data_IF_730562938266
#
_entry.id   IF_730562938266
#
_cell.length_a   1.000
_cell.length_b   1.000
_cell.length_c   1.000
_cell.angle_alpha   90.00
_cell.angle_beta   90.00
_cell.angle_gamma   90.00
#
_symmetry.space_group_name_H-M   'P 1'
#
loop_
_entity.id
_entity.type
_entity.pdbx_description
1 polymer ?
#
# COMPACT_ATOMS: atom_id res chain seq x y z
N UNK A 1 31.54 -6.91 -31.39
CA UNK A 1 30.73 -6.86 -31.14
C UNK A 1 30.51 -8.32 -31.32
N UNK A 2 29.59 -8.34 -29.46
CA UNK A 2 29.38 -9.80 -29.29
C UNK A 2 27.57 -9.36 -28.63
N UNK A 3 26.55 -10.14 -28.96
CA UNK A 3 25.49 -9.41 -28.37
C UNK A 3 25.36 -10.56 -27.41
N UNK A 4 25.32 -9.95 -26.51
CA UNK A 4 25.06 -10.74 -24.89
C UNK A 4 23.30 -10.52 -25.32
N UNK A 5 23.03 -11.90 -25.65
CA UNK A 5 21.18 -12.05 -25.19
C UNK A 5 20.89 -11.89 -23.89
N UNK A 6 20.63 -10.71 -23.75
CA UNK A 6 19.41 -10.66 -22.67
C UNK A 6 17.73 -11.38 -22.20
N UNK A 7 18.00 -12.10 -21.39
CA UNK A 7 16.78 -13.14 -21.21
C UNK A 7 15.73 -12.31 -20.36
N UNK A 8 14.62 -12.52 -20.89
CA UNK A 8 13.58 -11.66 -21.01
C UNK A 8 13.44 -11.84 -19.16
N UNK A 9 13.25 -10.80 -18.23
CA UNK A 9 12.62 -11.09 -16.75
C UNK A 9 11.11 -11.73 -16.97
N UNK A 10 11.48 -12.70 -16.37
CA UNK A 10 9.88 -13.57 -16.74
C UNK A 10 8.63 -12.69 -15.41
N UNK A 11 8.18 -11.72 -15.99
CA UNK A 11 7.28 -11.23 -15.12
C UNK A 11 6.18 -12.27 -15.38
N UNK A 12 6.08 -13.53 -14.76
CA UNK A 12 4.74 -14.64 -14.63
C UNK A 12 5.07 -14.94 -12.96
N UNK A 13 4.55 -14.93 -11.44
CA UNK A 13 4.72 -15.65 -10.64
C UNK A 13 2.48 -15.49 -10.72
N UNK A 14 2.21 -16.13 -11.43
CA UNK A 14 1.39 -16.97 -10.62
C UNK A 14 1.23 -18.38 -10.09
N UNK A 15 1.41 -17.62 -9.06
CA UNK A 15 1.84 -18.67 -7.56
C UNK A 15 0.10 -19.11 -7.96
N UNK A 16 0.19 -20.38 -7.12
CA UNK A 16 -1.06 -20.83 -7.24
C UNK A 16 -1.86 -19.86 -6.03
N UNK A 17 -3.27 -20.29 -6.37
CA UNK A 17 -4.10 -19.18 -5.34
C UNK A 17 -3.89 -20.17 -3.80
N UNK A 18 -3.44 -19.61 -2.77
CA UNK A 18 -3.44 -20.12 -1.14
C UNK A 18 -2.69 -20.91 -1.14
N UNK A 19 -1.33 -20.72 -1.94
CA UNK A 19 0.31 -21.21 -1.65
C UNK A 19 0.33 -20.87 -0.17
N UNK A 20 -0.10 -19.73 0.41
CA UNK A 20 0.89 -19.50 2.09
C UNK A 20 -0.03 -20.17 2.84
N UNK A 21 -0.89 -20.73 3.17
CA UNK A 21 -2.08 -21.11 3.85
C UNK A 21 -1.09 -22.39 4.63
N UNK A 22 -1.25 -21.14 6.26
CA UNK A 22 -0.54 -21.77 7.36
C UNK A 22 -1.31 -21.59 8.43
N UNK A 23 -0.66 -22.51 9.45
CA UNK A 23 -0.93 -21.96 11.05
C UNK A 23 -0.03 -20.70 11.87
N UNK A 24 -0.39 -19.72 11.67
CA UNK A 24 -0.49 -18.37 11.77
C UNK A 24 -0.34 -18.34 13.51
N UNK A 25 1.23 -17.86 14.16
CA UNK A 25 1.26 -17.79 15.07
C UNK A 25 0.14 -17.13 16.17
N UNK A 26 -0.28 -17.46 17.36
CA UNK A 26 -0.72 -16.43 18.38
C UNK A 26 -2.50 -16.67 18.07
N UNK A 27 -3.39 -15.68 18.41
CA UNK A 27 -4.87 -15.86 18.96
C UNK A 27 -5.90 -14.68 17.73
N UNK A 28 -6.56 -14.95 17.16
CA UNK A 28 -7.36 -14.51 16.33
C UNK A 28 -8.15 -13.63 17.82
N UNK A 29 -8.37 -11.99 17.27
CA UNK A 29 -9.47 -10.90 18.33
C UNK A 29 -10.88 -11.47 18.17
N UNK A 30 -11.05 -11.22 19.19
CA UNK A 30 -12.83 -11.10 19.21
C UNK A 30 -13.60 -11.19 18.39
N UNK A 31 -14.45 -11.45 17.38
CA UNK A 31 -15.17 -11.05 16.21
C UNK A 31 -15.71 -9.55 16.49
N UNK A 32 -16.07 -9.82 17.76
CA UNK A 32 -16.97 -7.66 17.93
C UNK A 32 -16.37 -7.20 18.17
N UNK A 33 -15.08 -7.14 18.25
CA UNK A 33 -13.67 -6.21 18.38
C UNK A 33 -13.93 -6.03 17.11
N UNK A 34 -13.33 -6.89 16.53
CA UNK A 34 -12.84 -6.99 15.19
C UNK A 34 -14.29 -6.03 13.88
N UNK A 35 -15.47 -5.86 13.86
CA UNK A 35 -16.66 -5.59 13.79
C UNK A 35 -16.53 -4.48 14.03
N UNK A 36 -16.45 -3.67 15.16
CA UNK A 36 -16.40 -2.53 15.72
C UNK A 36 -14.91 -1.33 14.67
N UNK A 37 -14.09 -2.45 14.70
CA UNK A 37 -13.13 -1.69 14.52
C UNK A 37 -12.98 -1.36 12.70
N UNK A 38 -13.71 -2.62 12.27
CA UNK A 38 -14.17 -2.13 10.62
C UNK A 38 -14.83 -1.05 10.39
N UNK A 39 -16.16 -1.47 11.39
CA UNK A 39 -17.02 -0.46 10.82
C UNK A 39 -16.59 1.37 11.45
N UNK A 40 -15.55 1.51 12.31
CA UNK A 40 -15.20 2.81 12.71
C UNK A 40 -14.22 3.49 11.16
N UNK A 41 -13.48 1.85 10.45
CA UNK A 41 -12.81 2.34 9.28
C UNK A 41 -13.80 2.94 8.22
N UNK A 42 -14.74 1.89 8.07
CA UNK A 42 -15.71 2.26 7.54
C UNK A 42 -16.89 3.59 7.57
N UNK A 43 -17.06 4.30 8.45
CA UNK A 43 -17.22 5.42 8.89
C UNK A 43 -16.81 6.53 8.43
N UNK A 44 -15.45 5.84 8.25
CA UNK A 44 -14.03 7.30 7.93
C UNK A 44 -14.07 7.34 6.18
N UNK A 45 -14.30 6.18 5.99
CA UNK A 45 -14.81 6.00 4.15
C UNK A 45 -16.15 6.92 3.65
N UNK A 46 -16.79 6.43 4.39
CA UNK A 46 -17.63 7.00 4.05
C UNK A 46 -18.12 8.57 4.57
N UNK A 47 -17.33 9.28 5.27
CA UNK A 47 -17.32 10.42 5.13
C UNK A 47 -15.89 11.06 3.71
N UNK A 48 -15.44 10.18 3.30
CA UNK A 48 -14.47 10.85 2.21
C UNK A 48 -15.19 10.32 1.14
N UNK A 49 -16.24 9.93 1.13
CA UNK A 49 -16.93 9.60 -0.54
C UNK A 49 -18.84 10.08 -0.74
N UNK A 50 -18.84 10.48 -1.67
CA UNK A 50 -20.42 10.38 -1.83
C UNK A 50 -21.41 9.62 -1.62
N UNK A 51 -22.87 9.39 -0.69
CA UNK A 51 -23.53 8.36 -0.84
C UNK A 51 -23.50 7.31 -2.17
N UNK A 52 -23.59 8.39 -3.55
CA UNK A 52 -23.69 7.63 -4.32
C UNK A 52 -22.68 6.86 -4.55
N UNK A 53 -21.49 6.57 -4.25
CA UNK A 53 -20.13 6.44 -4.47
C UNK A 53 -20.33 4.93 -3.18
N UNK A 54 -20.79 4.77 -2.29
CA UNK A 54 -20.65 3.93 -0.98
C UNK A 54 -20.84 2.06 -1.57
N UNK A 55 -22.00 2.27 -2.80
CA UNK A 55 -22.08 0.51 -2.98
C UNK A 55 -21.08 0.05 -3.75
N UNK A 56 -19.99 0.86 -4.40
CA UNK A 56 -18.96 0.78 -5.18
C UNK A 56 -17.85 0.58 -4.66
N UNK A 57 -17.57 1.52 -3.62
CA UNK A 57 -16.36 2.04 -2.88
C UNK A 57 -16.02 1.47 -1.25
N UNK A 58 -17.47 1.34 -0.87
CA UNK A 58 -17.26 0.77 0.80
C UNK A 58 -17.93 -0.38 0.95
N UNK A 59 -16.73 -1.14 1.18
CA UNK A 59 -17.09 -2.78 1.69
C UNK A 59 -18.10 -2.89 3.04
N UNK A 60 -19.05 -4.08 2.35
CA UNK A 60 -20.27 -4.11 4.07
C UNK A 60 -19.75 -5.18 4.90
N UNK A 61 -19.63 -5.24 6.18
CA UNK A 61 -19.13 -6.26 6.72
C UNK A 61 -19.93 -7.79 6.48
N UNK A 62 -20.99 -7.72 5.95
CA UNK A 62 -21.27 -9.33 5.90
C UNK A 62 -20.64 -9.98 4.47
N UNK A 63 -19.94 -9.24 3.80
CA UNK A 63 -18.82 -9.71 2.75
C UNK A 63 -17.77 -9.70 3.41
N UNK A 64 -17.11 -9.73 3.55
CA UNK A 64 -15.80 -9.56 4.32
C UNK A 64 -15.24 -10.66 5.29
N UNK A 65 -14.32 -11.24 4.89
CA UNK A 65 -13.68 -12.83 5.51
C UNK A 65 -12.32 -12.22 6.21
N UNK A 66 -12.54 -12.34 6.84
CA UNK A 66 -11.24 -12.45 8.01
C UNK A 66 -10.18 -13.31 7.97
N UNK A 67 -9.17 -13.02 7.55
CA UNK A 67 -7.58 -13.68 7.76
C UNK A 67 -6.68 -13.40 8.77
N UNK A 68 -5.97 -14.02 9.41
CA UNK A 68 -4.62 -14.12 9.90
C UNK A 68 -3.62 -13.65 9.08
N UNK A 69 -2.35 -12.57 9.08
CA UNK A 69 -1.42 -13.05 8.21
C UNK A 69 0.36 -12.81 9.14
N UNK A 70 0.75 -13.50 8.76
CA UNK A 70 2.43 -13.76 9.08
C UNK A 70 3.29 -12.61 8.36
N UNK A 71 3.84 -11.22 8.43
CA UNK A 71 4.98 -10.97 7.68
C UNK A 71 5.96 -11.40 7.35
N UNK A 72 6.98 -11.30 6.55
CA UNK A 72 8.61 -11.40 6.97
C UNK A 72 8.96 -10.91 8.30
N UNK A 73 8.55 -10.02 8.81
CA UNK A 73 9.04 -9.66 9.96
C UNK A 73 8.91 -10.48 11.37
N UNK A 74 8.39 -11.16 11.07
CA UNK A 74 7.33 -12.05 11.95
C UNK A 74 5.86 -11.50 13.00
N UNK A 75 5.52 -10.20 12.66
CA UNK A 75 4.51 -9.62 12.80
C UNK A 75 3.31 -10.24 12.40
N UNK A 76 2.40 -10.09 13.10
CA UNK A 76 0.63 -10.89 13.44
C UNK A 76 -0.13 -10.20 12.77
N UNK A 77 -1.05 -9.70 11.76
CA UNK A 77 -2.11 -8.61 11.49
C UNK A 77 -3.17 -9.62 11.27
N UNK A 78 -4.51 -8.78 11.69
CA UNK A 78 -5.80 -9.30 10.97
C UNK A 78 -5.69 -8.50 9.50
N UNK A 79 -6.29 -9.27 8.88
CA UNK A 79 -6.96 -8.53 7.44
C UNK A 79 -8.11 -8.75 6.70
N UNK A 80 -8.78 -8.22 6.14
CA UNK A 80 -10.24 -8.50 5.65
C UNK A 80 -10.26 -8.59 4.18
N UNK A 81 -10.79 -9.61 3.68
CA UNK A 81 -11.06 -9.55 1.79
C UNK A 81 -12.53 -9.82 1.68
N UNK A 82 -12.83 -9.75 0.15
CA UNK A 82 -14.20 -9.94 -0.05
C UNK A 82 -14.30 -11.44 -0.43
N UNK A 83 -14.72 -11.94 0.64
CA UNK A 83 -14.67 -13.53 0.02
C UNK A 83 -13.90 -14.30 0.88
N UNK A 84 -14.00 -15.41 0.98
CA UNK A 84 -13.40 -16.67 1.75
C UNK A 84 -12.26 -17.10 0.35
N UNK A 85 -12.41 -16.89 -1.29
CA UNK A 85 -11.53 -17.06 -2.12
C UNK A 85 -10.38 -15.97 -2.59
N UNK A 86 -11.02 -14.97 -1.64
CA UNK A 86 -9.39 -13.60 -2.09
C UNK A 86 -8.62 -14.05 -1.09
N UNK A 87 -7.68 -14.49 -2.03
CA UNK A 87 -6.48 -14.33 -0.78
C UNK A 87 -5.48 -13.16 -0.34
N UNK A 88 -5.04 -12.95 1.03
CA UNK A 88 -4.41 -12.30 1.17
C UNK A 88 -2.72 -11.71 0.36
N UNK A 89 -2.31 -12.40 0.33
CA UNK A 89 -1.20 -12.26 -0.79
C UNK A 89 -0.95 -12.01 -2.41
N UNK A 90 -2.86 -12.40 -2.92
CA UNK A 90 -3.04 -11.82 -4.27
C UNK A 90 -3.37 -10.48 -4.59
N UNK A 91 -3.34 -9.60 -3.07
CA UNK A 91 -4.08 -8.28 -2.91
C UNK A 91 -2.69 -7.43 -3.05
N UNK A 92 -3.02 -6.39 -3.54
CA UNK A 92 -2.51 -4.48 -3.24
C UNK A 92 -3.18 -4.21 -2.15
N UNK A 93 -2.42 -3.90 -0.63
CA UNK A 93 -2.43 -2.87 -0.16
C UNK A 93 -2.22 -1.86 -0.22
N UNK A 94 -3.15 -0.59 0.39
CA UNK A 94 -2.44 0.80 0.53
C UNK A 94 -1.38 1.38 1.30
N UNK A 95 -0.37 1.83 1.12
CA UNK A 95 0.60 2.48 1.96
C UNK A 95 0.06 3.97 2.11
N UNK A 96 -0.24 3.86 3.59
CA UNK A 96 -0.61 5.00 4.43
C UNK A 96 -0.29 6.21 4.09
N UNK A 97 1.14 6.25 3.70
CA UNK A 97 2.12 7.62 3.39
C UNK A 97 1.21 8.48 1.80
N UNK A 98 1.91 6.95 1.07
CA UNK A 98 1.99 7.69 -0.32
C UNK A 98 0.27 7.44 -1.37
N UNK A 99 -0.77 6.89 0.02
CA UNK A 99 -1.78 6.65 -0.73
C UNK A 99 -2.10 5.75 -1.68
N UNK A 100 -1.14 5.07 -2.24
CA UNK A 100 -0.58 4.29 -3.45
C UNK A 100 -0.41 2.45 -2.94
N UNK A 101 -1.36 2.35 -4.02
CA UNK A 101 -1.19 0.34 -3.59
C UNK A 101 0.35 -0.06 -3.72
N UNK A 102 0.40 -0.92 -2.68
CA UNK A 102 1.68 -1.64 -2.34
C UNK A 102 2.07 -2.75 -3.56
N UNK A 103 2.92 -3.20 -3.95
CA UNK A 103 3.37 -3.95 -4.62
C UNK A 103 2.21 -5.37 -3.90
N UNK A 104 1.85 -6.74 -4.98
CA UNK A 104 0.84 -7.61 -4.30
C UNK A 104 1.46 -8.44 -3.45
N UNK A 105 0.82 -8.65 -2.32
CA UNK A 105 0.90 -9.68 -1.39
C UNK A 105 2.13 -9.02 -0.16
N UNK A 106 2.64 -7.62 -0.40
CA UNK A 106 2.66 -6.69 0.40
C UNK A 106 1.80 -6.44 1.64
N UNK A 107 2.16 -5.96 2.92
CA UNK A 107 1.20 -5.24 3.88
C UNK A 107 2.37 -4.32 4.40
N UNK A 108 1.60 -2.97 4.91
CA UNK A 108 1.91 -1.83 5.99
C UNK A 108 2.17 -2.59 7.15
N UNK A 109 3.25 -2.75 8.11
CA UNK A 109 3.44 -3.22 9.16
C UNK A 109 3.68 -1.89 9.93
N UNK A 110 2.85 -2.07 10.93
CA UNK A 110 2.34 -0.24 12.33
C UNK A 110 4.03 -0.66 13.26
N UNK A 111 4.21 -1.74 12.98
CA UNK A 111 5.27 -2.15 13.95
C UNK A 111 6.01 -1.44 14.11
N UNK A 112 6.95 -0.22 14.81
CA UNK A 112 8.05 -0.03 15.13
C UNK A 112 9.20 -1.15 15.52
N UNK A 113 10.15 -1.56 14.50
CA UNK A 113 11.02 -2.51 14.41
C UNK A 113 12.70 -1.47 14.52
N UNK A 114 12.55 0.11 15.05
CA UNK A 114 13.63 0.47 15.44
C UNK A 114 13.88 1.17 14.22
N UNK A 115 15.20 1.67 13.92
CA UNK A 115 16.16 2.39 12.71
C UNK A 115 16.40 1.45 11.50
N UNK A 116 15.54 1.61 10.08
CA UNK A 116 15.63 0.41 9.26
C UNK A 116 16.03 1.96 8.47
N UNK A 117 17.49 1.37 7.65
CA UNK A 117 17.93 2.02 7.03
C UNK A 117 17.01 2.12 5.40
N UNK A 118 16.03 3.01 4.85
CA UNK A 118 16.05 3.53 4.07
C UNK A 118 16.59 3.25 2.75
N UNK A 119 16.42 2.47 2.46
CA UNK A 119 16.98 1.70 0.80
C UNK A 119 17.36 2.95 -0.09
N UNK A 120 17.98 3.23 -0.80
CA UNK A 120 18.16 4.22 -1.85
C UNK A 120 17.78 3.36 -3.17
N UNK A 121 16.64 4.00 -3.56
CA UNK A 121 15.64 2.80 -5.12
C UNK A 121 16.01 3.71 -6.18
N UNK A 122 16.46 3.36 -7.36
CA UNK A 122 15.94 4.17 -8.55
C UNK A 122 14.62 4.08 -8.96
N UNK A 123 14.40 5.73 -9.86
CA UNK A 123 13.20 6.20 -10.24
C UNK A 123 13.19 5.04 -11.66
N UNK A 124 12.28 3.96 -11.86
CA UNK A 124 11.98 3.56 -12.95
C UNK A 124 10.86 4.42 -13.78
N UNK A 125 9.40 4.63 -13.55
CA UNK A 125 8.30 5.28 -14.34
C UNK A 125 8.26 6.60 -13.59
N UNK A 126 7.88 7.71 -14.22
CA UNK A 126 7.02 8.95 -13.61
C UNK A 126 5.69 9.10 -14.28
N UNK A 127 5.04 8.68 -13.17
CA UNK A 127 3.21 8.57 -13.57
C UNK A 127 2.66 9.62 -13.56
N UNK A 128 2.44 10.54 -12.25
CA UNK A 128 1.17 11.58 -12.34
C UNK A 128 2.34 12.54 -12.47
N UNK A 129 1.49 13.68 -12.31
CA UNK A 129 2.14 15.38 -12.46
C UNK A 129 0.83 15.91 -11.95
N UNK A 130 1.09 16.50 -10.58
CA UNK A 130 0.24 17.59 -9.79
C UNK A 130 1.25 18.88 -10.08
N UNK A 131 0.60 20.24 -10.52
CA UNK A 131 1.23 21.28 -9.74
C UNK A 131 0.72 22.14 -8.66
N UNK A 132 1.32 22.39 -7.93
CA UNK A 132 0.90 23.47 -6.57
C UNK A 132 1.11 24.81 -6.67
N UNK A 133 0.78 25.79 -6.24
CA UNK A 133 1.16 27.07 -6.02
C UNK A 133 0.79 27.54 -4.50
N UNK A 134 2.21 27.71 -4.21
CA UNK A 134 2.49 27.92 -3.13
C UNK A 134 2.90 29.77 -2.71
N UNK A 135 2.32 29.94 -1.33
CA UNK A 135 2.34 31.17 -1.10
C UNK A 135 4.07 31.32 -0.84
N UNK A 136 4.48 32.70 0.01
CA UNK A 136 5.85 32.80 -0.02
C UNK A 136 6.49 31.99 1.28
N UNK A 137 7.46 31.15 1.60
CA UNK A 137 7.54 30.52 2.49
C UNK A 137 7.59 31.95 3.41
N UNK A 138 7.41 31.50 5.21
CA UNK A 138 6.92 32.27 6.24
C UNK A 138 8.90 32.72 6.48
N UNK A 139 8.44 33.87 7.38
CA UNK A 139 10.14 34.28 7.92
C UNK A 139 10.51 33.64 8.42
N UNK A 140 10.10 33.15 9.54
CA UNK A 140 10.45 32.31 10.49
C UNK A 140 10.10 30.34 9.89
N UNK A 141 11.57 29.49 10.19
CA UNK A 141 11.08 28.31 9.68
C UNK A 141 9.93 27.62 10.56
N UNK A 142 8.80 26.87 10.17
CA UNK A 142 7.94 26.32 10.83
C UNK A 142 8.65 24.71 11.82
N UNK A 143 10.40 24.97 11.24
CA UNK A 143 10.40 23.75 11.41
C UNK A 143 11.38 23.52 12.87
N UNK A 144 11.48 22.76 13.71
CA UNK A 144 12.30 22.75 14.93
C UNK A 144 13.75 22.47 14.91
N UNK A 145 13.89 21.81 13.63
CA UNK A 145 15.34 21.07 13.31
C UNK A 145 16.28 22.48 12.41
N UNK A 146 15.96 23.30 12.13
CA UNK A 146 16.13 24.60 11.02
C UNK A 146 16.44 25.56 12.02
N UNK A 147 17.56 26.55 11.90
CA UNK A 147 17.83 27.64 12.26
C UNK A 147 17.11 28.69 11.20
N UNK A 148 17.18 29.78 11.61
CA UNK A 148 16.83 31.03 10.78
C UNK A 148 17.52 31.44 10.23
N UNK A 149 18.65 31.51 10.28
CA UNK A 149 19.97 31.77 9.25
C UNK A 149 20.02 30.74 7.60
N UNK A 150 19.94 29.28 8.08
CA UNK A 150 19.86 28.55 7.16
C UNK A 150 18.72 28.31 6.40
N UNK A 151 17.45 28.57 7.27
CA UNK A 151 16.33 28.95 6.67
C UNK A 151 16.04 30.68 5.52
N UNK A 152 16.76 31.32 5.91
CA UNK A 152 16.76 32.62 4.91
C UNK A 152 17.64 32.25 4.18
N UNK A 153 18.37 31.55 3.70
CA UNK A 153 19.19 31.16 2.84
C UNK A 153 18.83 30.22 1.45
N UNK A 154 17.50 29.66 2.08
CA UNK A 154 16.67 28.63 1.15
C UNK A 154 15.22 28.86 0.69
N UNK A 155 14.74 29.84 1.84
CA UNK A 155 13.21 30.15 1.76
C UNK A 155 12.83 30.76 0.19
N UNK A 156 12.17 30.72 -0.08
CA UNK A 156 11.37 31.11 -1.16
C UNK A 156 10.66 32.73 -0.57
N UNK A 157 10.97 33.68 -0.99
CA UNK A 157 10.56 35.04 -0.58
C UNK A 157 8.91 35.66 -1.49
N UNK A 158 8.98 34.75 -2.45
CA UNK A 158 7.60 35.29 -3.42
C UNK A 158 6.84 34.45 -3.63
N UNK A 159 5.62 34.29 -4.24
CA UNK A 159 4.98 33.00 -4.34
C UNK A 159 5.37 32.51 -5.76
N UNK A 160 5.59 30.85 -5.18
CA UNK A 160 5.99 29.96 -6.50
C UNK A 160 5.35 28.55 -6.70
N UNK A 161 5.62 28.24 -7.69
CA UNK A 161 4.76 27.18 -8.25
C UNK A 161 5.78 25.87 -8.06
N UNK A 162 5.87 25.39 -8.38
CA UNK A 162 6.94 23.49 -8.16
C UNK A 162 5.62 22.47 -8.63
N UNK A 163 5.98 21.78 -9.28
CA UNK A 163 5.97 20.37 -10.22
C UNK A 163 6.01 19.11 -8.96
N UNK A 164 4.76 18.56 -8.99
CA UNK A 164 4.92 17.06 -8.15
C UNK A 164 5.05 15.83 -8.61
N UNK A 165 5.65 15.30 -9.01
CA UNK A 165 5.30 13.86 -9.66
C UNK A 165 5.41 12.74 -8.52
N UNK A 166 4.76 11.66 -8.79
CA UNK A 166 4.39 10.64 -8.46
C UNK A 166 5.51 9.81 -9.12
N UNK A 167 6.28 9.09 -8.42
CA UNK A 167 7.51 8.71 -9.26
C UNK A 167 6.92 6.85 -9.15
N UNK A 168 7.35 5.61 -9.39
CA UNK A 168 7.58 4.04 -8.86
C UNK A 168 8.85 4.13 -8.94
N UNK A 169 9.22 3.71 -8.28
CA UNK A 169 10.83 2.84 -7.76
C UNK A 169 10.94 1.55 -7.88
N UNK A 170 12.17 1.53 -8.29
CA UNK A 170 12.46 -0.12 -8.45
C UNK A 170 12.33 -1.00 -7.76
N UNK A 171 11.63 -0.81 -6.43
CA UNK A 171 11.31 -2.09 -5.34
C UNK A 171 9.73 -2.23 -5.72
N UNK A 172 9.20 -1.51 -6.83
CA UNK A 172 7.77 -1.63 -7.12
C UNK A 172 6.77 -0.47 -5.65
N UNK A 173 7.62 0.24 -4.94
CA UNK A 173 6.75 1.50 -4.21
C UNK A 173 6.55 2.40 -4.71
N UNK A 174 6.05 3.48 -4.32
CA UNK A 174 5.78 5.27 -5.03
C UNK A 174 6.51 6.17 -3.95
N UNK A 175 6.92 7.04 -4.14
CA UNK A 175 7.03 8.07 -3.60
C UNK A 175 6.89 9.73 -4.33
N UNK A 176 7.36 10.17 -4.04
CA UNK A 176 7.50 11.79 -4.57
C UNK A 176 8.08 12.68 -4.84
N UNK A 177 8.57 13.43 -6.05
CA UNK A 177 9.65 13.86 -6.51
C UNK A 177 9.31 15.42 -6.52
N UNK A 178 10.30 16.41 -6.23
CA UNK A 178 9.96 18.05 -7.04
C UNK A 178 10.85 18.09 -8.14
N UNK A 179 9.89 18.97 -9.21
CA UNK A 179 11.04 19.29 -10.36
C UNK A 179 10.37 20.90 -10.28
N UNK A 180 11.34 21.70 -11.48
CA UNK A 180 11.10 22.91 -11.84
C UNK A 180 8.90 22.76 -12.99
N UNK A 181 8.44 23.79 -12.93
CA UNK A 181 7.54 23.56 -13.74
C UNK A 181 7.16 22.70 -14.75
N UNK A 182 8.34 23.66 -15.88
CA UNK A 182 8.54 23.54 -17.07
C UNK A 182 8.88 21.88 -17.48
N UNK A 183 9.85 21.52 -16.41
CA UNK A 183 10.54 19.83 -16.19
C UNK A 183 9.82 18.89 -16.47
N UNK A 184 10.55 18.18 -17.89
CA UNK A 184 9.47 16.50 -17.89
C UNK A 184 10.79 15.36 -18.10
N UNK A 185 9.87 14.55 -17.92
CA UNK A 185 11.09 12.72 -17.71
C UNK A 185 12.09 13.11 -19.24
N UNK A 186 11.71 13.47 -20.38
CA UNK A 186 12.51 13.69 -21.28
C UNK A 186 13.18 14.47 -21.36
N UNK A 187 13.63 15.84 -20.91
CA UNK A 187 14.62 16.26 -21.00
C UNK A 187 16.05 16.23 -20.02
N UNK A 188 15.46 14.95 -19.15
CA UNK A 188 16.52 14.15 -18.58
C UNK A 188 17.18 15.33 -17.44
N UNK A 189 17.67 15.18 -16.36
CA UNK A 189 17.98 16.16 -15.51
C UNK A 189 19.29 17.00 -15.76
N UNK A 190 18.84 18.34 -15.11
CA UNK A 190 19.83 19.86 -15.15
C UNK A 190 21.00 18.89 -14.07
N UNK A 191 22.10 18.91 -14.84
CA UNK A 191 23.36 18.50 -14.22
C UNK A 191 24.55 20.08 -13.71
N UNK A 192 25.36 19.84 -12.65
CA UNK A 192 26.07 20.73 -12.40
C UNK A 192 26.89 20.72 -13.28
N UNK A 193 27.58 21.76 -13.36
CA UNK A 193 29.26 22.37 -14.00
C UNK A 193 30.01 21.68 -13.49
N UNK A 194 30.82 21.11 -14.43
CA UNK A 194 32.07 20.07 -14.31
C UNK A 194 33.14 20.98 -13.07
N UNK A 195 33.20 22.43 -13.47
CA UNK A 195 34.07 22.96 -12.14
C UNK A 195 33.41 22.94 -10.63
N UNK A 196 32.02 23.46 -11.05
CA UNK A 196 31.60 23.37 -10.03
C UNK A 196 31.05 21.62 -9.07
N UNK A 197 31.34 20.87 -9.67
CA UNK A 197 31.38 19.39 -9.08
C UNK A 197 32.46 18.66 -8.33
N UNK A 198 33.99 19.15 -8.97
CA UNK A 198 35.12 19.24 -8.65
C UNK A 198 35.52 20.11 -7.45
N UNK A 199 34.89 21.48 -7.23
CA UNK A 199 35.01 22.04 -5.91
C UNK A 199 33.62 21.19 -5.28
N UNK A 200 32.69 21.10 -4.92
CA UNK A 200 31.60 20.11 -4.24
C UNK A 200 32.38 19.21 -3.76
N UNK A 201 33.50 17.96 -5.03
CA UNK A 201 34.22 16.94 -4.76
C UNK A 201 35.22 17.46 -3.49
N UNK A 202 35.61 18.56 -3.58
CA UNK A 202 36.76 18.81 -2.90
C UNK A 202 36.23 19.44 -1.17
N UNK A 203 35.13 20.37 -1.18
CA UNK A 203 34.30 20.61 -0.05
C UNK A 203 33.81 19.46 0.38
N UNK A 204 33.39 18.40 0.18
CA UNK A 204 33.30 17.12 0.92
C UNK A 204 34.45 16.42 1.08
N UNK A 205 35.47 16.28 0.49
CA UNK A 205 37.10 15.32 1.08
C UNK A 205 37.14 16.60 2.10
N UNK A 206 37.35 17.60 2.36
CA UNK A 206 38.04 18.40 3.21
C UNK A 206 36.79 18.23 4.65
N UNK A 207 35.67 18.08 4.41
CA UNK A 207 34.46 18.05 5.82
C UNK A 207 34.62 16.79 6.51
N UNK A 208 35.37 14.93 5.14
CA UNK A 208 35.34 13.98 5.40
C UNK A 208 36.36 13.22 6.75
N UNK A 209 37.89 14.84 6.16
CA UNK A 209 38.93 14.49 6.74
C UNK A 209 38.63 15.23 8.01
N UNK A 210 38.05 15.99 8.11
CA UNK A 210 37.93 17.03 9.12
C UNK A 210 37.48 16.62 10.35
N UNK A 211 36.07 16.16 9.85
CA UNK A 211 35.28 15.55 11.05
C UNK A 211 35.58 13.78 11.17
N UNK A 212 36.30 13.02 10.66
CA UNK A 212 36.90 12.06 10.89
C UNK A 212 35.99 10.88 10.60
N UNK A 213 36.16 9.97 11.98
CA UNK A 213 35.29 8.60 11.65
C UNK A 213 33.64 9.06 12.10
N UNK A 214 33.73 10.23 13.19
CA UNK A 214 32.70 10.77 14.47
C UNK A 214 31.58 11.09 14.02
N UNK A 215 31.64 11.94 13.02
CA UNK A 215 30.33 12.25 12.07
C UNK A 215 30.13 11.62 10.70
N UNK A 216 30.83 11.23 9.71
CA UNK A 216 30.61 10.34 8.82
C UNK A 216 31.83 8.60 8.84
N UNK A 217 31.41 7.49 8.91
CA UNK A 217 32.06 7.01 9.31
C UNK A 217 32.21 6.49 7.11
N UNK A 218 33.55 6.09 7.24
CA UNK A 218 34.13 5.70 5.92
C UNK A 218 33.49 5.16 5.01
N UNK A 219 32.84 4.16 5.97
CA UNK A 219 31.94 3.39 4.58
C UNK A 219 30.40 3.28 5.81
N UNK A 220 29.61 4.99 4.58
CA UNK A 220 28.53 4.24 5.35
C UNK A 220 27.45 4.42 4.22
N UNK A 221 25.71 4.38 4.04
CA UNK A 221 25.68 4.08 2.64
C UNK A 221 25.58 5.58 2.52
N UNK A 222 25.04 6.83 3.12
CA UNK A 222 25.06 8.37 3.25
C UNK A 222 25.90 8.44 2.24
N UNK A 223 27.47 8.31 2.95
CA UNK A 223 28.60 9.00 2.12
C UNK A 223 28.74 7.91 0.23
N UNK A 224 28.22 6.84 0.78
CA UNK A 224 28.52 6.69 -0.88
C UNK A 224 27.33 7.14 -1.62
N UNK A 225 25.79 7.13 -1.24
CA UNK A 225 25.10 7.73 -1.94
C UNK A 225 25.59 9.29 -2.23
N UNK A 226 26.42 9.98 -1.26
CA UNK A 226 26.96 11.59 -2.01
C UNK A 226 28.23 10.92 -2.99
N UNK A 227 28.91 10.28 -3.07
CA UNK A 227 29.80 9.65 -3.78
C UNK A 227 29.31 9.84 -5.21
N UNK A 228 28.38 8.51 -5.30
CA UNK A 228 27.34 8.47 -6.63
C UNK A 228 27.00 9.35 -7.03
N UNK A 229 26.42 10.85 -6.16
CA UNK A 229 25.30 11.53 -6.81
C UNK A 229 26.92 13.07 -7.32
N UNK A 230 28.29 12.56 -6.70
CA UNK A 230 28.89 13.80 -7.42
C UNK A 230 29.43 13.10 -8.44
N UNK A 231 29.30 11.65 -8.89
CA UNK A 231 29.68 11.31 -10.26
C UNK A 231 28.80 11.05 -10.71
N UNK A 232 27.60 11.52 -10.92
CA UNK A 232 26.62 11.87 -11.70
C UNK A 232 26.21 13.25 -11.75
N UNK A 233 27.04 14.35 -11.66
CA UNK A 233 27.18 16.00 -11.62
C UNK A 233 26.10 16.33 -10.89
N UNK A 234 25.26 15.80 -9.39
CA UNK A 234 24.85 16.07 -8.94
C UNK A 234 23.29 16.55 -9.32
N UNK A 235 22.81 15.43 -10.29
CA UNK A 235 21.36 15.35 -11.47
C UNK A 235 20.26 16.26 -10.57
N UNK A 236 19.47 16.68 -10.47
CA UNK A 236 17.97 17.18 -10.62
C UNK A 236 16.97 17.43 -11.65
N UNK A 237 16.07 16.60 -11.40
CA UNK A 237 15.51 15.73 -9.95
C UNK A 237 16.68 14.65 -10.05
N UNK A 238 17.07 14.14 -8.55
CA UNK A 238 17.72 12.93 -8.77
C UNK A 238 17.34 11.96 -9.05
N UNK A 239 17.88 10.82 -10.06
CA UNK A 239 17.63 9.49 -10.66
C UNK A 239 17.41 8.78 -9.45
N UNK A 240 16.53 8.56 -8.21
CA UNK A 240 16.22 7.69 -7.34
C UNK A 240 16.13 8.26 -6.09
N UNK A 241 15.49 7.76 -5.20
CA UNK A 241 14.77 8.39 -3.89
C UNK A 241 15.36 7.11 -2.98
N UNK A 242 15.17 7.86 -1.28
CA UNK A 242 15.25 6.76 0.17
C UNK A 242 13.74 6.15 0.02
N UNK A 243 13.19 4.74 -0.11
CA UNK A 243 12.45 4.38 -0.18
C UNK A 243 11.83 4.15 1.24
N UNK A 244 11.03 5.22 1.44
CA UNK A 244 10.36 5.27 3.01
C UNK A 244 9.45 3.68 3.15
N UNK A 245 8.30 3.48 2.26
CA UNK A 245 7.91 2.03 1.86
C UNK A 245 8.22 1.16 2.40
N UNK A 246 9.65 0.97 1.49
CA UNK A 246 10.39 -0.44 1.95
C UNK A 246 10.49 -0.64 3.50
N UNK A 247 10.95 0.66 4.48
CA UNK A 247 11.25 0.69 5.85
C UNK A 247 9.68 -0.12 6.46
N UNK A 248 8.50 -0.05 5.99
CA UNK A 248 7.06 -0.49 6.59
C UNK A 248 6.72 -1.90 5.74
N UNK A 249 6.60 -1.79 4.71
CA UNK A 249 6.33 -2.42 3.84
C UNK A 249 6.84 -4.07 4.51
N UNK A 250 6.09 -4.88 4.36
CA UNK A 250 6.73 -6.73 4.96
C UNK A 250 5.92 -7.17 3.41
N UNK A 251 6.78 -8.23 3.19
CA UNK A 251 6.10 -9.37 2.48
C UNK A 251 4.90 -10.27 3.28
N UNK A 252 3.97 -10.92 2.88
CA UNK A 252 3.00 -11.61 3.80
C UNK A 252 3.62 -12.95 3.27
N UNK A 253 4.22 -13.80 4.14
CA UNK A 253 4.43 -15.33 4.63
C UNK A 253 4.12 -16.36 4.56
N UNK A 254 2.99 -15.91 5.33
CA UNK A 254 1.53 -16.90 5.95
C UNK A 254 0.22 -16.34 5.92
N UNK A 255 -0.31 -17.15 5.67
CA UNK A 255 -2.05 -16.86 6.88
C UNK A 255 -2.86 -17.82 6.44
N UNK A 256 -3.48 -17.63 7.78
CA UNK A 256 -4.69 -19.09 8.27
C UNK A 256 -6.65 -17.72 7.71
N UNK A 257 -7.28 -18.67 7.73
CA UNK A 257 -8.54 -18.31 7.66
C UNK A 257 -9.21 -18.53 9.02
N UNK A 258 -9.89 -17.10 9.15
CA UNK A 258 -10.54 -16.97 10.86
C UNK A 258 -12.00 -17.41 10.34
N UNK A 259 -12.73 -16.77 9.34
CA UNK A 259 -14.04 -17.03 9.54
C UNK A 259 -14.85 -15.67 8.68
N UNK A 260 -15.58 -15.60 8.38
CA UNK A 260 -16.45 -14.66 7.98
C UNK A 260 -16.56 -13.28 9.35
N UNK A 261 -16.20 -12.37 8.82
CA UNK A 261 -16.47 -11.38 9.93
C UNK A 261 -17.56 -10.95 9.92
N UNK A 262 -18.78 -11.19 9.63
CA UNK A 262 -20.21 -11.04 10.17
C UNK A 262 -20.82 -12.77 9.88
N UNK A 263 -21.30 -13.68 10.78
CA UNK A 263 -21.48 -14.36 10.95
C UNK A 263 -22.95 -14.73 9.94
N UNK A 264 -22.31 -15.80 8.60
CA UNK A 264 -23.49 -16.11 7.53
C UNK A 264 -24.84 -17.28 8.31
N UNK A 265 -25.67 -16.59 7.87
CA UNK A 265 -27.13 -17.55 8.75
C UNK A 265 -26.79 -18.71 7.79
N UNK A 266 -26.52 -19.74 8.21
CA UNK A 266 -27.03 -21.05 7.86
C UNK A 266 -28.11 -20.90 6.87
N UNK A 267 -28.08 -21.76 5.55
CA UNK A 267 -29.39 -21.55 4.72
C UNK A 267 -30.22 -22.35 6.07
N UNK A 268 -31.26 -22.21 6.10
CA UNK A 268 -32.53 -23.32 6.31
C UNK A 268 -32.03 -24.43 6.01
N UNK A 269 -32.05 -25.62 6.21
CA UNK A 269 -32.13 -26.96 5.73
C UNK A 269 -32.93 -27.30 4.82
N UNK A 270 -32.94 -27.13 3.36
CA UNK A 270 -33.91 -27.04 2.65
C UNK A 270 -35.11 -28.51 3.24
N UNK A 271 -36.43 -27.79 3.10
CA UNK A 271 -37.38 -28.18 4.29
C UNK A 271 -37.55 -29.61 2.97
N UNK A 272 -37.57 -30.52 3.27
CA UNK A 272 -37.49 -32.00 2.67
C UNK A 272 -38.42 -32.08 1.46
N UNK A 273 -38.26 -31.95 0.14
CA UNK A 273 -39.37 -32.02 -0.41
C UNK A 273 -40.19 -32.98 -0.46
N UNK A 274 -39.60 -33.99 0.13
CA UNK A 274 -40.55 -35.38 0.76
C UNK A 274 -41.94 -35.60 1.77
N UNK A 275 -41.65 -34.10 2.47
CA UNK A 275 -42.06 -34.19 3.46
C UNK A 275 -43.33 -33.10 2.89
N UNK A 276 -43.11 -32.12 2.00
CA UNK A 276 -43.88 -31.30 1.86
C UNK A 276 -45.45 -32.09 0.57
N UNK A 277 -44.50 -33.07 -0.34
CA UNK A 277 -45.21 -33.31 -0.92
C UNK A 277 -46.19 -35.02 -0.50
N UNK A 278 -45.89 -35.33 0.40
CA UNK A 278 -46.45 -36.38 1.53
C UNK A 278 -48.11 -35.14 2.08
N UNK A 279 -47.70 -34.31 2.36
CA UNK A 279 -48.67 -33.07 2.80
C UNK A 279 -49.83 -32.53 1.79
N UNK A 280 -48.99 -32.25 0.51
CA UNK A 280 -50.33 -32.21 -0.30
C UNK A 280 -50.89 -33.03 -1.03
N UNK A 281 -50.36 -34.15 -1.05
CA UNK A 281 -51.12 -35.68 -0.95
C UNK A 281 -52.25 -35.66 -0.66
N UNK A 282 -51.69 -35.68 1.05
CA UNK A 282 -53.17 -35.78 2.15
C UNK A 282 -54.26 -34.44 2.25
N UNK A 283 -53.58 -33.62 1.69
CA UNK A 283 -54.89 -32.49 1.34
C UNK A 283 -55.46 -32.99 0.57
N UNK A 284 -54.68 -33.08 -0.93
CA UNK A 284 -55.87 -33.29 -2.20
C UNK A 284 -57.05 -34.95 -1.73
N UNK A 285 -56.38 -35.45 -0.73
CA UNK A 285 -57.08 -37.15 -0.83
C UNK A 285 -58.34 -36.88 0.20
N UNK A 286 -57.92 -35.92 1.43
CA UNK A 286 -59.24 -35.26 2.30
C UNK A 286 -60.00 -34.09 1.58
N UNK A 287 -59.94 -33.56 0.34
CA UNK A 287 -60.56 -32.68 -0.16
C UNK A 287 -61.58 -33.51 -1.38
N UNK A 288 -61.25 -34.73 -2.06
CA UNK A 288 -61.38 -35.48 -3.17
C UNK A 288 -62.49 -36.69 -2.03
N UNK A 289 -61.89 -36.96 -0.83
CA UNK A 289 -62.93 -37.61 0.26
C UNK A 289 -64.26 -36.82 0.38
N UNK A 290 -63.97 -35.36 0.72
CA UNK A 290 -64.80 -34.56 0.99
C UNK A 290 -65.93 -34.45 -0.44
N UNK A 291 -65.30 -34.23 -1.54
CA UNK A 291 -66.47 -34.16 -2.73
C UNK A 291 -66.93 -35.26 -2.75
N UNK A 292 -66.46 -36.29 -2.65
CA UNK A 292 -67.19 -37.59 -2.62
C UNK A 292 -68.54 -38.08 -1.69
N UNK A 293 -68.32 -37.60 -0.45
CA UNK A 293 -69.67 -37.64 0.40
C UNK A 293 -70.78 -36.47 -0.02
N UNK A 294 -70.04 -35.06 -0.61
CA UNK A 294 -71.19 -34.42 -1.09
C UNK A 294 -71.90 -34.99 -2.80
N UNK A 295 -71.47 -35.67 -3.08
CA UNK A 295 -72.12 -35.95 -4.24
C UNK A 295 -72.45 -37.39 -4.03
N UNK A 296 -72.62 -38.46 -2.78
CA UNK A 296 -73.55 -39.42 -2.73
C UNK A 296 -74.66 -38.76 -1.71
N UNK A 297 -75.14 -37.23 -1.23
CA UNK A 297 -76.05 -36.48 -0.99
C UNK A 297 -76.99 -35.44 -1.26
N UNK A 298 -77.56 -36.39 -2.79
CA UNK A 298 -77.81 -36.24 -3.80
C UNK A 298 -79.45 -37.02 -3.93
#
# INVERSE_FOLDING_TARGET
MSATSTAPVSEDQTGEPGRLLTRVPGRARPQNKALREFEKSVAELRERYKPMFWPLLIPEAKDMFRWRVQLECGCTHEVYTHGEDKYPDDRSYLDPVTESRLPAGEYWCPTDHGPTAKPYRDILEWVDRKVVDFPPDPEEPDYDWMDAEDWAKIRKLDPHTSAFWKVKLSCGHHDQVCSDVDWKPEDGPKLVSEERIAEIRREFEEIWTAEGRTGWPHESPERDHIRKMIELRWPRPEPGRDCYACTRARRITGYQRIGWLVPKTKPAPASSANLDRKKVEARLAAAEAEVRKLRTTR
#
